data_IF_546370081625
#
_entry.id   IF_546370081625
#
_cell.length_a   1.000
_cell.length_b   1.000
_cell.length_c   1.000
_cell.angle_alpha   90.00
_cell.angle_beta   90.00
_cell.angle_gamma   90.00
#
_symmetry.space_group_name_H-M   'P 1'
#
loop_
_entity.id
_entity.type
_entity.pdbx_description
1 polymer ?
#
# COMPACT_ATOMS: atom_id res chain seq x y z
N UNK A 1 -10.45 -31.91 32.68
CA UNK A 1 -10.78 -32.00 31.10
C UNK A 1 -10.31 -31.34 30.11
N UNK A 2 -10.49 -30.28 29.58
CA UNK A 2 -9.59 -29.46 29.20
C UNK A 2 -7.88 -29.99 28.76
N UNK A 3 -7.10 -30.04 29.52
CA UNK A 3 -5.59 -30.52 29.69
C UNK A 3 -5.41 -32.23 28.96
N UNK A 4 -6.09 -32.38 29.88
CA UNK A 4 -5.87 -34.00 29.16
C UNK A 4 -6.44 -34.23 27.95
N UNK A 5 -7.58 -33.48 27.33
CA UNK A 5 -7.89 -33.54 25.74
C UNK A 5 -6.75 -32.97 25.03
N UNK A 6 -5.91 -31.75 25.08
CA UNK A 6 -5.23 -31.40 24.73
C UNK A 6 -3.94 -32.40 24.26
N UNK A 7 -3.67 -33.37 25.14
CA UNK A 7 -2.30 -34.39 25.68
C UNK A 7 -2.99 -35.76 25.15
N UNK A 8 -3.82 -35.85 24.75
CA UNK A 8 -4.77 -37.23 23.64
C UNK A 8 -4.76 -36.80 22.36
N UNK A 9 -4.87 -35.16 22.29
CA UNK A 9 -4.88 -35.05 21.04
C UNK A 9 -3.45 -34.29 20.20
N UNK A 10 -2.42 -34.61 20.98
CA UNK A 10 -1.09 -34.38 21.21
C UNK A 10 -0.61 -35.52 20.41
N UNK A 11 -0.88 -36.93 21.27
CA UNK A 11 -0.71 -38.20 20.89
C UNK A 11 -0.98 -38.81 19.85
N UNK A 12 -1.85 -38.36 19.47
CA UNK A 12 -2.83 -38.56 18.08
C UNK A 12 -2.06 -37.70 17.03
N UNK A 13 -1.43 -36.87 16.94
CA UNK A 13 -0.96 -36.42 16.46
C UNK A 13 0.61 -36.15 16.18
N UNK A 14 0.51 -36.92 17.08
CA UNK A 14 2.33 -36.78 17.57
C UNK A 14 3.40 -36.88 16.05
N UNK A 15 3.17 -38.08 15.09
CA UNK A 15 3.77 -38.32 13.75
C UNK A 15 3.29 -37.34 12.73
N UNK A 16 2.43 -36.41 12.73
CA UNK A 16 2.30 -35.15 12.16
C UNK A 16 3.13 -34.21 12.93
N UNK A 17 3.00 -33.87 13.50
CA UNK A 17 3.86 -32.35 14.65
C UNK A 17 5.46 -32.73 14.74
N UNK A 18 6.13 -34.41 14.64
CA UNK A 18 7.09 -34.17 14.64
C UNK A 18 7.83 -34.01 12.99
N UNK A 19 6.89 -34.53 11.99
CA UNK A 19 7.21 -34.27 10.64
C UNK A 19 7.67 -33.13 10.12
N UNK A 20 6.28 -32.20 10.93
CA UNK A 20 5.87 -30.89 10.53
C UNK A 20 7.31 -30.37 10.93
N UNK A 21 7.70 -29.99 12.75
CA UNK A 21 8.52 -29.53 13.46
C UNK A 21 9.94 -29.96 12.67
N UNK A 22 9.92 -30.80 12.15
CA UNK A 22 11.61 -31.29 11.89
C UNK A 22 11.79 -30.76 10.16
N UNK A 23 11.10 -30.46 9.27
CA UNK A 23 10.55 -29.56 8.28
C UNK A 23 10.61 -27.90 8.58
N UNK A 24 10.34 -27.62 9.52
CA UNK A 24 10.64 -26.36 9.68
C UNK A 24 11.69 -25.63 10.31
N UNK A 25 12.25 -26.71 11.14
CA UNK A 25 13.99 -26.76 11.24
C UNK A 25 14.43 -26.94 10.19
N UNK A 26 14.68 -27.53 9.49
CA UNK A 26 15.19 -27.49 7.88
C UNK A 26 15.10 -27.19 7.25
N UNK A 27 13.91 -25.99 7.39
CA UNK A 27 13.64 -25.32 5.86
C UNK A 27 14.64 -23.80 6.40
N UNK A 28 15.24 -23.65 5.03
CA UNK A 28 15.93 -22.82 4.44
C UNK A 28 15.55 -21.84 3.63
N UNK A 29 14.29 -21.07 3.11
CA UNK A 29 13.64 -20.36 2.24
C UNK A 29 14.36 -19.59 1.87
N UNK A 30 14.18 -19.83 0.00
CA UNK A 30 15.42 -19.05 -1.44
C UNK A 30 14.98 -17.31 -1.47
N UNK A 31 13.38 -17.50 -1.14
CA UNK A 31 13.03 -15.99 -1.25
C UNK A 31 11.75 -15.67 -0.33
N UNK A 32 11.62 -14.64 -0.60
CA UNK A 32 10.13 -14.32 0.01
C UNK A 32 8.99 -15.01 -0.45
N UNK A 33 8.62 -15.53 -1.88
CA UNK A 33 7.37 -16.26 -2.24
C UNK A 33 7.59 -17.54 -1.82
N UNK A 34 8.82 -18.63 -1.97
CA UNK A 34 8.84 -19.58 -1.19
C UNK A 34 8.64 -19.29 -0.07
N UNK A 35 9.05 -18.86 0.99
CA UNK A 35 8.50 -18.81 2.57
C UNK A 35 7.40 -18.40 2.64
N UNK A 36 6.69 -17.65 1.78
CA UNK A 36 5.20 -17.63 1.98
C UNK A 36 4.34 -19.07 1.81
N UNK A 37 5.08 -19.40 0.54
CA UNK A 37 3.84 -20.33 -0.06
C UNK A 37 4.46 -21.51 1.15
N UNK A 38 5.65 -22.18 1.28
CA UNK A 38 5.68 -22.94 2.84
C UNK A 38 4.96 -22.53 3.83
N UNK A 39 4.51 -21.49 4.28
CA UNK A 39 4.17 -21.01 5.30
C UNK A 39 2.47 -20.94 5.34
N UNK A 40 2.20 -20.98 4.17
CA UNK A 40 0.72 -21.62 3.65
C UNK A 40 0.55 -23.40 3.66
N UNK A 41 1.03 -23.85 3.14
CA UNK A 41 1.20 -25.35 3.13
C UNK A 41 1.77 -25.63 3.88
N UNK A 42 2.17 -25.18 5.70
CA UNK A 42 2.33 -25.49 6.95
C UNK A 42 1.04 -25.04 7.68
N UNK A 43 0.65 -23.50 7.25
CA UNK A 43 -0.85 -23.75 8.72
C UNK A 43 -1.58 -24.66 7.40
N UNK A 44 -2.48 -25.09 6.60
CA UNK A 44 -2.95 -25.47 5.88
C UNK A 44 -2.79 -27.14 6.88
N UNK A 45 -1.92 -27.25 6.90
CA UNK A 45 -1.48 -28.91 7.63
C UNK A 45 -1.80 -28.79 8.81
N UNK A 46 -1.32 -27.64 9.74
CA UNK A 46 -1.60 -27.80 11.14
C UNK A 46 -3.35 -27.37 11.18
N UNK A 47 -4.03 -26.94 10.39
CA UNK A 47 -5.43 -26.38 10.28
C UNK A 47 -6.08 -27.39 10.73
N UNK A 48 -5.83 -28.90 10.76
CA UNK A 48 -6.72 -30.46 11.02
C UNK A 48 -6.26 -30.30 12.39
N UNK A 49 -5.44 -29.66 13.13
CA UNK A 49 -5.12 -29.68 14.67
C UNK A 49 -6.49 -29.21 15.48
N UNK A 50 -7.29 -29.91 16.35
CA UNK A 50 -7.92 -29.04 17.16
C UNK A 50 -7.50 -28.15 18.42
N UNK A 51 -8.25 -26.88 18.91
CA UNK A 51 -7.25 -26.49 19.25
C UNK A 51 -5.63 -26.17 19.07
N UNK A 52 -5.19 -25.92 18.13
CA UNK A 52 -4.03 -26.25 17.34
C UNK A 52 -2.46 -25.69 18.49
N UNK A 53 -2.99 -23.95 18.83
CA UNK A 53 -2.05 -22.98 19.57
C UNK A 53 -1.42 -24.01 21.11
N UNK A 54 -2.83 -24.69 21.27
CA UNK A 54 -2.68 -25.36 22.79
C UNK A 54 -1.75 -26.61 22.54
N UNK A 55 -1.92 -27.30 21.56
CA UNK A 55 -1.39 -28.60 20.81
C UNK A 55 0.47 -28.33 20.91
N UNK A 56 0.09 -27.45 20.19
CA UNK A 56 1.78 -26.57 19.61
C UNK A 56 2.83 -26.32 20.74
N UNK A 57 2.03 -25.85 22.11
CA UNK A 57 2.62 -25.51 22.73
C UNK A 57 2.91 -26.47 24.10
N UNK A 58 1.98 -27.18 24.27
CA UNK A 58 2.47 -28.57 24.89
C UNK A 58 3.22 -29.21 24.09
N UNK A 59 3.64 -29.62 22.50
CA UNK A 59 4.87 -29.99 22.46
C UNK A 59 6.03 -29.46 21.95
N UNK A 60 6.98 -30.10 22.94
CA UNK A 60 7.83 -29.70 23.55
C UNK A 60 9.39 -29.79 22.22
N UNK A 61 8.62 -30.13 21.28
CA UNK A 61 9.89 -30.19 20.43
C UNK A 61 9.22 -29.48 19.40
N UNK A 62 8.44 -28.35 19.44
CA UNK A 62 7.89 -27.70 18.54
C UNK A 62 9.09 -26.71 18.30
N UNK A 63 9.28 -25.95 17.05
CA UNK A 63 9.95 -24.87 16.78
C UNK A 63 9.50 -23.41 16.65
N UNK A 64 9.03 -23.29 18.12
CA UNK A 64 7.97 -22.13 18.04
C UNK A 64 8.31 -20.82 17.36
N UNK A 65 9.26 -20.45 18.26
CA UNK A 65 9.95 -19.10 17.60
C UNK A 65 10.56 -18.69 16.28
N UNK A 66 11.21 -20.07 15.80
CA UNK A 66 10.97 -20.09 14.05
C UNK A 66 10.27 -19.79 13.09
N UNK A 67 9.11 -21.20 13.99
CA UNK A 67 7.76 -20.63 12.76
C UNK A 67 7.20 -19.73 12.69
N UNK A 68 7.20 -19.11 14.32
CA UNK A 68 6.16 -17.93 14.44
C UNK A 68 6.75 -16.63 13.52
N UNK A 69 8.66 -16.95 13.64
CA UNK A 69 8.73 -15.80 12.91
C UNK A 69 9.32 -16.11 11.60
N UNK A 70 8.54 -16.95 10.87
CA UNK A 70 8.35 -17.54 9.37
C UNK A 70 7.20 -16.88 9.04
N UNK A 71 6.28 -17.30 10.11
CA UNK A 71 4.82 -16.79 9.97
C UNK A 71 4.91 -15.10 9.93
N UNK A 72 5.33 -14.61 10.47
CA UNK A 72 5.53 -13.20 10.82
C UNK A 72 5.90 -12.41 9.44
N UNK A 73 7.24 -12.98 9.20
CA UNK A 73 7.94 -12.66 7.79
C UNK A 73 6.94 -12.74 6.34
N UNK A 74 6.49 -14.06 6.57
CA UNK A 74 5.34 -14.10 5.24
C UNK A 74 4.14 -13.20 5.55
N UNK A 75 3.67 -12.91 6.66
CA UNK A 75 2.67 -12.01 6.40
C UNK A 75 2.90 -10.54 6.22
N UNK A 76 3.80 -10.10 6.87
CA UNK A 76 4.26 -8.73 6.40
C UNK A 76 4.70 -8.44 4.71
N UNK A 77 5.18 -9.44 4.30
CA UNK A 77 5.65 -9.40 2.70
C UNK A 77 4.45 -9.95 2.06
N UNK A 78 3.29 -10.21 2.46
CA UNK A 78 2.10 -10.29 1.73
C UNK A 78 1.43 -9.44 1.57
N UNK A 79 1.09 -8.99 2.91
CA UNK A 79 0.56 -7.12 3.17
C UNK A 79 1.33 -6.52 2.36
N UNK A 80 2.47 -6.00 2.71
CA UNK A 80 3.45 -5.46 1.16
C UNK A 80 2.95 -5.52 -0.24
N UNK A 81 2.66 -6.91 -0.68
CA UNK A 81 2.41 -7.80 -2.14
C UNK A 81 1.01 -7.15 -2.41
N UNK A 82 0.12 -6.87 -1.49
CA UNK A 82 -0.89 -6.48 -1.11
C UNK A 82 -1.65 -5.22 -1.27
N UNK A 83 -0.59 -4.62 -0.99
CA UNK A 83 -0.63 -2.74 -1.00
C UNK A 83 -0.04 -2.33 -2.81
N UNK A 84 0.81 -3.10 -3.24
CA UNK A 84 1.30 -2.61 -4.63
C UNK A 84 0.43 -3.76 -5.56
N UNK A 85 -0.18 -4.76 -5.08
CA UNK A 85 -1.17 -4.83 -6.45
C UNK A 85 -2.30 -4.13 -6.48
N UNK A 86 -2.99 -3.84 -5.55
CA UNK A 86 -3.95 -3.24 -5.25
C UNK A 86 -3.50 -1.79 -5.89
N UNK A 87 -3.09 -1.27 -6.04
CA UNK A 87 -2.69 -0.07 -6.37
C UNK A 87 -2.22 0.51 -7.68
N UNK A 88 -1.56 -1.37 -8.35
CA UNK A 88 -1.52 -1.40 -10.08
C UNK A 88 -2.53 -1.68 -10.67
N UNK A 89 -3.55 -2.44 -9.53
CA UNK A 89 -4.62 -3.64 -10.04
C UNK A 89 -6.29 -2.10 -10.05
N UNK A 90 -5.61 -1.18 -9.83
CA UNK A 90 -6.63 -0.22 -9.29
C UNK A 90 -7.95 -0.10 -10.09
N UNK A 91 -8.70 -0.18 -10.43
CA UNK A 91 -10.48 -0.08 -10.89
C UNK A 91 -10.73 1.39 -11.23
N UNK A 92 -10.97 2.29 -11.93
CA UNK A 92 -11.20 3.54 -12.14
C UNK A 92 -13.37 3.14 -11.56
N UNK A 93 -13.76 4.26 -10.72
CA UNK A 93 -15.24 3.94 -10.98
C UNK A 93 -16.00 4.95 -12.26
N UNK A 94 -16.92 4.46 -12.19
CA UNK A 94 -17.70 5.09 -13.47
C UNK A 94 -18.43 6.66 -13.22
N UNK A 95 -18.12 6.48 -11.79
CA UNK A 95 -19.17 8.55 -11.02
C UNK A 95 -18.14 8.97 -11.01
N UNK A 96 -18.19 10.08 -10.65
CA UNK A 96 -17.22 11.31 -10.42
C UNK A 96 -15.43 11.23 -10.70
N UNK A 97 -15.17 12.24 -10.61
CA UNK A 97 -13.77 12.17 -10.01
C UNK A 97 -13.75 12.26 -8.77
N UNK A 98 -14.75 13.39 -7.81
CA UNK A 98 -14.67 13.46 -7.12
C UNK A 98 -14.75 12.08 -5.81
N UNK A 99 -15.18 11.34 -6.28
CA UNK A 99 -15.36 10.05 -5.50
C UNK A 99 -14.66 9.45 -5.62
N UNK A 100 -13.97 9.30 -7.41
CA UNK A 100 -12.89 8.42 -7.26
C UNK A 100 -11.57 9.12 -6.22
N UNK A 101 -11.30 10.17 -6.24
CA UNK A 101 -10.37 10.78 -5.81
C UNK A 101 -10.39 10.40 -3.74
N UNK A 102 -11.60 10.49 -3.45
CA UNK A 102 -12.05 10.30 -2.14
C UNK A 102 -12.01 8.48 -1.75
N UNK A 103 -11.82 7.92 -2.49
CA UNK A 103 -12.12 6.26 -2.52
C UNK A 103 -10.25 6.30 -2.52
N UNK A 104 -9.44 7.16 -3.78
CA UNK A 104 -8.09 6.83 -3.91
C UNK A 104 -7.31 7.44 -2.71
N UNK A 105 -7.85 8.59 -2.26
CA UNK A 105 -7.30 8.84 -0.83
C UNK A 105 -7.28 8.67 0.53
N UNK A 106 -9.00 7.34 0.38
CA UNK A 106 -8.98 7.59 1.91
C UNK A 106 -7.65 5.33 2.00
N UNK A 107 -7.96 4.77 0.39
CA UNK A 107 -6.97 4.20 -0.04
C UNK A 107 -5.85 4.28 0.95
N UNK A 108 -5.18 5.36 -0.07
CA UNK A 108 -4.04 6.10 0.49
C UNK A 108 -3.32 6.20 2.20
N UNK A 109 -4.26 7.23 2.54
CA UNK A 109 -3.96 7.59 3.81
C UNK A 109 -3.50 6.38 4.99
N UNK A 110 -4.31 4.78 5.10
CA UNK A 110 -4.76 3.57 5.13
C UNK A 110 -2.97 3.10 4.87
N UNK A 111 -2.93 2.92 3.86
CA UNK A 111 -1.40 2.57 3.47
C UNK A 111 -0.55 3.08 4.01
N UNK A 112 -0.46 4.40 4.02
CA UNK A 112 0.66 5.50 4.45
C UNK A 112 1.22 5.46 5.71
N UNK A 113 0.02 5.20 6.41
CA UNK A 113 -0.06 4.96 8.26
C UNK A 113 0.76 3.58 8.23
N UNK A 114 0.20 2.51 7.50
CA UNK A 114 0.72 1.24 7.70
C UNK A 114 2.32 1.04 7.67
N UNK A 115 2.72 1.71 6.50
CA UNK A 115 3.62 2.27 5.53
C UNK A 115 4.85 2.87 6.67
N UNK A 116 4.34 3.89 7.24
CA UNK A 116 4.86 4.71 8.64
C UNK A 116 5.42 4.06 9.30
N UNK A 117 4.34 3.18 10.21
CA UNK A 117 4.56 2.11 11.09
C UNK A 117 5.86 0.92 10.95
N UNK A 118 5.89 0.39 9.47
CA UNK A 118 6.76 -0.37 9.12
C UNK A 118 8.20 -0.09 9.22
N UNK A 119 8.34 0.84 8.29
CA UNK A 119 9.32 1.82 8.45
C UNK A 119 9.90 1.98 9.63
N UNK A 120 9.49 2.66 10.72
CA UNK A 120 9.82 2.62 11.99
C UNK A 120 10.26 1.70 12.48
N UNK A 121 10.10 0.61 12.23
CA UNK A 121 10.67 -0.95 12.96
C UNK A 121 11.58 -1.58 11.57
N UNK A 122 11.32 -1.28 10.97
CA UNK A 122 12.30 -1.90 9.89
C UNK A 122 13.82 -2.36 9.96
N UNK A 123 14.46 -1.80 11.00
CA UNK A 123 16.09 -2.29 11.06
C UNK A 123 16.06 -3.60 12.18
N UNK A 124 14.98 -3.26 13.22
CA UNK A 124 15.04 -4.64 14.33
C UNK A 124 14.63 -5.43 13.42
N UNK A 125 13.39 -5.72 12.10
CA UNK A 125 12.85 -6.35 11.94
C UNK A 125 14.27 -7.14 11.36
N UNK A 126 14.17 -6.51 10.06
CA UNK A 126 15.28 -7.15 9.21
C UNK A 126 16.06 -7.61 10.03
N UNK A 127 17.02 -7.44 10.87
CA UNK A 127 17.82 -8.04 11.83
C UNK A 127 17.17 -9.23 12.37
N UNK A 128 16.23 -9.21 12.77
CA UNK A 128 15.49 -10.48 13.62
C UNK A 128 15.47 -11.46 12.21
N UNK A 129 14.69 -11.65 10.98
CA UNK A 129 14.87 -12.01 10.26
C UNK A 129 16.06 -12.95 9.13
N UNK A 130 17.34 -11.78 9.37
CA UNK A 130 18.21 -12.37 9.18
C UNK A 130 19.05 -13.53 10.05
N UNK A 131 18.71 -12.91 11.18
CA UNK A 131 18.91 -13.97 12.47
C UNK A 131 18.39 -15.42 12.88
N UNK A 132 17.33 -15.38 12.41
CA UNK A 132 16.37 -16.41 11.79
C UNK A 132 16.90 -17.33 10.80
N UNK A 133 17.70 -16.48 9.84
CA UNK A 133 18.00 -17.20 8.27
C UNK A 133 17.11 -17.06 7.59
N UNK A 134 16.14 -16.05 7.27
CA UNK A 134 14.74 -16.16 6.76
C UNK A 134 15.27 -15.02 5.35
N UNK A 135 14.91 -15.15 4.32
CA UNK A 135 14.52 -14.25 3.08
C UNK A 135 14.23 -12.69 3.29
N UNK A 136 14.49 -11.72 3.18
CA UNK A 136 13.69 -10.36 3.33
C UNK A 136 13.99 -9.94 2.10
N UNK A 137 12.62 -9.27 2.08
CA UNK A 137 12.68 -8.54 0.61
C UNK A 137 12.98 -6.90 1.12
N UNK A 138 14.25 -6.60 1.15
CA UNK A 138 14.50 -5.07 1.17
C UNK A 138 13.95 -3.64 0.35
N UNK A 139 13.35 -4.26 -0.67
CA UNK A 139 12.62 -3.13 -1.50
C UNK A 139 11.05 -3.60 -1.55
N UNK A 140 10.57 -4.28 -1.11
CA UNK A 140 9.40 -4.57 -0.49
C UNK A 140 8.50 -2.74 -0.43
N UNK A 141 9.32 -2.72 0.70
CA UNK A 141 9.05 -1.13 0.81
C UNK A 141 8.97 0.18 -0.08
N UNK A 142 9.43 0.16 -0.54
CA UNK A 142 9.98 0.76 -2.05
C UNK A 142 9.35 0.67 -3.42
N UNK A 143 8.80 -0.61 -3.52
CA UNK A 143 7.76 -0.95 -4.49
C UNK A 143 6.62 -0.27 -3.85
N UNK A 144 5.97 -0.66 -3.10
CA UNK A 144 4.62 -0.06 -2.30
C UNK A 144 4.74 1.57 -2.90
N UNK A 145 5.87 2.57 -1.90
CA UNK A 145 5.97 3.44 -1.97
C UNK A 145 5.69 4.08 -3.96
N UNK A 146 6.52 3.60 -4.64
CA UNK A 146 6.49 4.11 -5.73
C UNK A 146 5.08 3.32 -6.88
N UNK A 147 4.84 2.29 -6.69
CA UNK A 147 3.19 2.16 -6.91
C UNK A 147 2.30 3.05 -6.44
N UNK A 148 2.54 4.14 -5.86
CA UNK A 148 1.77 5.09 -5.40
C UNK A 148 1.51 6.66 -6.32
N UNK A 149 2.28 6.23 -7.11
CA UNK A 149 2.60 6.76 -8.30
C UNK A 149 1.21 6.74 -8.96
N UNK A 150 0.76 5.37 -9.39
CA UNK A 150 -0.08 4.97 -10.35
C UNK A 150 -1.42 5.61 -10.09
N UNK A 151 -1.68 5.71 -8.93
CA UNK A 151 -3.22 6.55 -7.89
C UNK A 151 -2.97 7.74 -8.30
N UNK A 152 -1.80 8.48 -8.43
CA UNK A 152 -1.78 10.07 -8.36
C UNK A 152 -2.11 9.74 -10.38
N UNK A 153 -1.45 8.96 -11.10
CA UNK A 153 -1.97 9.31 -12.54
C UNK A 153 -3.66 8.73 -12.82
N UNK A 154 -3.94 8.06 -11.96
CA UNK A 154 -5.12 7.24 -12.60
C UNK A 154 -6.16 8.60 -11.71
N UNK A 155 -5.96 9.42 -10.68
CA UNK A 155 -6.81 10.83 -10.46
C UNK A 155 -6.82 11.78 -11.37
N UNK A 156 -5.43 12.01 -11.40
CA UNK A 156 -5.29 13.48 -12.26
C UNK A 156 -5.60 12.87 -14.25
N UNK A 157 -5.74 11.99 -14.36
CA UNK A 157 -6.10 11.72 -15.47
C UNK A 157 -7.92 11.83 -15.58
N UNK A 158 -8.39 11.05 -14.66
CA UNK A 158 -9.98 11.27 -14.09
C UNK A 158 -10.92 12.09 -14.14
N UNK A 159 -9.56 13.28 -13.26
CA UNK A 159 -10.12 14.59 -13.13
C UNK A 159 -9.39 15.35 -14.11
N UNK A 160 -9.15 15.05 -15.24
CA UNK A 160 -8.93 15.75 -16.69
C UNK A 160 -9.84 16.01 -17.37
N UNK A 161 -10.11 14.42 -17.54
CA UNK A 161 -11.53 13.78 -18.50
C UNK A 161 -12.73 14.57 -18.14
N UNK A 162 -12.98 14.87 -16.57
CA UNK A 162 -14.09 15.62 -15.98
C UNK A 162 -13.87 17.01 -16.18
N UNK A 163 -13.05 17.33 -15.91
CA UNK A 163 -12.84 18.95 -16.14
C UNK A 163 -12.96 18.96 -17.96
N UNK A 164 -12.20 18.45 -18.75
CA UNK A 164 -12.79 18.77 -20.26
C UNK A 164 -14.33 18.58 -20.66
N UNK A 165 -14.85 17.49 -19.14
CA UNK A 165 -16.71 17.61 -20.19
C UNK A 165 -17.62 18.47 -19.76
N UNK A 166 -17.37 19.43 -18.25
CA UNK A 166 -17.48 20.27 -18.07
C UNK A 166 -17.21 21.53 -18.95
N UNK A 167 -15.93 21.39 -19.53
CA UNK A 167 -15.65 23.15 -20.36
C UNK A 167 -16.62 22.54 -21.53
N UNK A 168 -17.49 21.30 -21.98
CA UNK A 168 -18.39 21.54 -22.81
C UNK A 168 -19.64 21.47 -22.93
N UNK A 169 -19.45 21.33 -21.65
CA UNK A 169 -20.90 21.91 -21.00
C UNK A 169 -21.36 23.11 -21.38
N UNK A 170 -23.38 23.62 -21.29
CA UNK A 170 -23.90 24.35 -21.55
C UNK A 170 -23.03 25.82 -20.56
N UNK A 171 -23.08 25.40 -19.19
CA UNK A 171 -23.04 26.43 -18.68
C UNK A 171 -21.37 26.13 -17.76
N UNK A 172 -19.86 26.37 -18.10
CA UNK A 172 -19.13 26.72 -17.91
C UNK A 172 -18.95 26.74 -16.30
N UNK A 173 -18.70 25.35 -15.56
CA UNK A 173 -19.03 25.72 -14.14
C UNK A 173 -17.37 26.07 -13.66
N UNK A 174 -16.39 27.21 -13.80
CA UNK A 174 -15.07 27.13 -12.99
C UNK A 174 -15.08 26.96 -11.67
N UNK A 175 -15.63 26.98 -10.53
CA UNK A 175 -14.91 26.87 -9.76
C UNK A 175 -15.25 25.37 -9.24
N UNK A 176 -16.39 24.64 -10.28
CA UNK A 176 -16.55 23.14 -10.08
C UNK A 176 -15.07 22.25 -10.62
N UNK A 177 -14.77 22.81 -11.49
CA UNK A 177 -13.25 22.54 -12.33
C UNK A 177 -11.87 22.66 -11.74
N UNK A 178 -12.03 24.09 -10.68
CA UNK A 178 -11.18 24.40 -9.94
C UNK A 178 -10.66 23.53 -8.69
N UNK A 179 -12.40 22.97 -8.44
CA UNK A 179 -12.32 22.13 -7.24
C UNK A 179 -11.58 20.72 -7.55
N UNK A 180 -11.95 20.16 -8.68
CA UNK A 180 -11.65 18.62 -9.02
C UNK A 180 -9.79 18.93 -9.62
N UNK A 181 -9.34 19.84 -10.04
CA UNK A 181 -8.06 20.26 -10.18
C UNK A 181 -7.39 20.44 -8.83
N UNK A 182 -7.73 21.39 -7.85
CA UNK A 182 -7.60 21.53 -6.58
C UNK A 182 -7.18 20.12 -5.70
N UNK A 183 -8.19 19.40 -5.98
CA UNK A 183 -8.28 17.79 -5.25
C UNK A 183 -7.44 17.18 -6.06
N UNK A 184 -6.39 16.55 -7.09
CA UNK A 184 -6.05 16.16 -7.60
C UNK A 184 -4.54 16.79 -7.78
N UNK A 185 -3.96 17.94 -7.62
CA UNK A 185 -3.41 18.38 -7.01
C UNK A 185 -2.66 18.01 -5.78
N UNK A 186 -3.61 18.33 -4.55
CA UNK A 186 -3.24 17.93 -3.12
C UNK A 186 -2.80 16.47 -3.18
N UNK A 187 -4.09 15.50 -4.02
CA UNK A 187 -3.15 13.90 -3.86
C UNK A 187 -1.96 13.81 -4.40
N UNK A 188 -1.93 14.02 -5.70
CA UNK A 188 -0.34 14.30 -6.52
C UNK A 188 0.67 14.65 -5.46
N UNK A 189 0.36 15.68 -4.76
CA UNK A 189 1.36 16.24 -4.01
C UNK A 189 1.93 15.28 -2.98
N UNK A 190 1.10 14.51 -2.30
CA UNK A 190 0.80 13.37 -1.10
C UNK A 190 1.28 12.62 -1.61
N UNK A 191 1.22 12.09 -3.09
CA UNK A 191 2.10 10.84 -3.58
C UNK A 191 3.73 10.88 -4.22
N UNK A 192 3.80 12.22 -4.39
CA UNK A 192 5.19 12.85 -4.48
C UNK A 192 5.59 12.42 -3.51
N UNK A 193 5.53 13.10 -2.85
CA UNK A 193 6.60 12.91 -1.10
C UNK A 193 6.09 11.70 -0.78
N UNK A 194 5.73 10.86 -1.01
CA UNK A 194 5.40 9.18 -0.35
C UNK A 194 6.57 8.51 -1.11
N UNK A 195 6.31 8.97 -2.76
CA UNK A 195 7.46 7.92 -3.46
C UNK A 195 8.71 8.47 -3.45
N UNK A 196 8.50 10.05 -2.54
CA UNK A 196 10.10 10.55 -3.40
C UNK A 196 10.33 11.41 -4.33
N UNK A 197 9.27 11.75 -5.28
CA UNK A 197 9.45 11.85 -6.15
C UNK A 197 8.48 11.28 -7.41
N UNK A 198 8.49 12.06 -8.27
CA UNK A 198 7.28 11.59 -9.57
C UNK A 198 8.47 10.67 -11.09
N UNK A 199 7.47 9.72 -11.10
CA UNK A 199 8.16 9.33 -12.98
C UNK A 199 7.69 10.22 -14.01
N UNK A 200 8.34 10.03 -14.94
CA UNK A 200 7.84 11.14 -16.36
C UNK A 200 6.79 10.94 -16.50
N UNK A 201 5.51 10.13 -16.65
CA UNK A 201 4.17 10.46 -16.48
C UNK A 201 3.72 11.03 -16.09
N UNK A 202 3.74 11.09 -14.50
CA UNK A 202 3.12 11.76 -13.69
C UNK A 202 3.82 13.50 -14.12
N UNK A 203 4.97 13.39 -13.86
CA UNK A 203 5.22 14.79 -14.27
C UNK A 203 4.46 15.93 -15.32
N UNK A 204 4.13 14.58 -16.74
CA UNK A 204 3.47 15.35 -17.75
C UNK A 204 1.99 15.75 -17.18
N UNK A 205 1.38 14.90 -16.70
CA UNK A 205 -0.13 14.40 -16.10
C UNK A 205 -0.57 15.80 -15.22
N UNK A 206 0.68 16.34 -13.95
CA UNK A 206 0.80 17.49 -13.17
C UNK A 206 0.41 19.02 -13.71
N UNK A 207 1.99 18.81 -14.73
CA UNK A 207 1.87 20.49 -15.19
C UNK A 207 0.77 20.38 -15.86
N UNK A 208 0.51 19.43 -16.91
CA UNK A 208 -1.69 19.80 -17.26
C UNK A 208 -2.11 20.01 -16.24
N UNK A 209 -2.18 19.42 -15.23
CA UNK A 209 -3.37 19.67 -14.33
C UNK A 209 -3.23 21.06 -13.31
N UNK A 210 -1.35 21.15 -13.27
CA UNK A 210 -1.41 22.55 -12.89
C UNK A 210 -1.46 23.67 -13.60
N UNK A 211 -1.39 23.55 -15.20
CA UNK A 211 -1.64 24.67 -15.74
C UNK A 211 -3.17 25.12 -15.86
N UNK A 212 -3.74 24.01 -15.67
CA UNK A 212 -5.46 24.26 -15.95
C UNK A 212 -5.86 24.75 -14.44
N UNK A 213 -5.34 24.15 -13.44
CA UNK A 213 -5.08 25.19 -12.33
C UNK A 213 -4.92 26.83 -12.19
N UNK A 214 -4.18 27.00 -12.47
CA UNK A 214 -3.68 28.41 -12.56
C UNK A 214 -4.44 28.78 -14.19
N UNK A 215 -5.13 28.82 -14.73
CA UNK A 215 -6.17 28.99 -15.87
C UNK A 215 -7.82 29.29 -14.83
N UNK A 216 -7.88 28.18 -14.22
CA UNK A 216 -9.46 28.62 -13.74
C UNK A 216 -9.39 29.36 -12.51
N UNK A 217 -8.22 29.75 -12.06
CA UNK A 217 -7.86 30.68 -10.48
C UNK A 217 -7.97 31.96 -11.17
N UNK A 218 -7.52 32.42 -12.57
CA UNK A 218 -7.27 33.52 -12.76
C UNK A 218 -8.55 33.95 -13.72
N UNK A 219 -9.32 32.88 -13.94
CA UNK A 219 -10.77 32.96 -14.23
C UNK A 219 -11.96 33.76 -13.20
N UNK A 220 -11.41 33.16 -12.29
CA UNK A 220 -12.54 33.06 -10.95
C UNK A 220 -12.17 34.39 -10.45
N UNK A 221 -11.19 34.52 -10.11
CA UNK A 221 -10.15 36.37 -9.45
C UNK A 221 -9.80 36.88 -10.27
N UNK A 222 -10.00 37.64 -10.74
CA UNK A 222 -9.50 38.63 -11.85
C UNK A 222 -8.55 39.50 -10.83
N UNK A 223 -8.19 39.74 -9.83
CA UNK A 223 -6.78 40.87 -9.01
C UNK A 223 -5.71 40.66 -9.66
N UNK A 224 -5.48 39.17 -10.50
CA UNK A 224 -4.29 39.32 -11.04
C UNK A 224 -3.93 40.52 -12.37
N UNK A 225 -5.21 41.11 -12.70
CA UNK A 225 -4.85 41.87 -13.76
C UNK A 225 -4.60 43.58 -13.24
N UNK A 226 -5.63 43.65 -12.20
CA UNK A 226 -4.90 44.85 -11.26
C UNK A 226 -3.59 45.02 -11.40
N UNK A 227 -2.75 43.52 -10.85
CA UNK A 227 -1.28 43.92 -10.54
C UNK A 227 -0.20 43.88 -11.55
N UNK A 228 -0.99 42.98 -12.86
CA UNK A 228 0.03 43.40 -13.49
C UNK A 228 -0.17 44.92 -14.99
N UNK A 229 -1.68 45.47 -14.15
CA UNK A 229 -1.69 46.69 -14.89
C UNK A 229 -0.67 47.77 -13.95
N UNK A 230 -0.07 47.48 -12.73
CA UNK A 230 0.67 48.55 -11.53
C UNK A 230 1.87 47.81 -11.83
N UNK A 231 2.58 46.79 -12.33
CA UNK A 231 3.82 46.35 -12.58
C UNK A 231 4.37 47.10 -14.31
N UNK A 232 3.31 47.41 -14.94
CA UNK A 232 3.41 48.09 -16.42
C UNK A 232 3.26 49.52 -16.02
N UNK A 233 2.96 49.64 -14.98
CA UNK A 233 2.94 51.57 -14.68
C UNK A 233 4.07 51.60 -13.51
N UNK A 234 4.79 51.20 -13.66
CA UNK A 234 5.60 51.21 -12.27
C UNK A 234 7.52 51.33 -12.48
N UNK A 235 7.14 50.11 -14.27
CA UNK A 235 8.58 50.35 -14.86
C UNK A 235 8.29 51.24 -16.09
N UNK A 236 7.88 53.03 -15.78
CA UNK A 236 8.06 54.11 -16.47
C UNK A 236 8.29 54.46 -15.51
#
# INVERSE_FOLDING_TARGET
MRVQRVLQNLERNRRLLTKTAAEINRRHPRSMVDLASFVADMDERLAVLPEERAILRAFKDWPLERYETMREAAALYRELAYFTEKQQTWSLLKGTCQEENRRIEAFFDNMRKRMEALMAQQEGTEKRFESAELPWDKQALRRVRVASLNLSTLSMSKTLFEVANLERSSQLQNEKCLDHLAEAVRLAYKTHQFAGGFNVDCIELFEKVKRLTQYYIRCIDPTWLKEHKHAQRAGK
#
